data_IF_691404807195
#
_entry.id   IF_691404807195
#
_cell.length_a   1.000
_cell.length_b   1.000
_cell.length_c   1.000
_cell.angle_alpha   90.00
_cell.angle_beta   90.00
_cell.angle_gamma   90.00
#
_symmetry.space_group_name_H-M   'P 1'
#
loop_
_entity.id
_entity.type
_entity.pdbx_description
1 polymer ?
#
# COMPACT_ATOMS: atom_id res chain seq x y z
N UNK A 1 -38.87 -30.81 -38.17
CA UNK A 1 -37.73 -29.80 -39.00
C UNK A 1 -36.44 -30.63 -38.35
N UNK A 2 -36.05 -31.65 -39.62
CA UNK A 2 -34.49 -31.55 -39.52
C UNK A 2 -33.84 -30.87 -39.52
N UNK A 3 -33.02 -30.45 -38.40
CA UNK A 3 -31.63 -29.16 -38.86
C UNK A 3 -30.75 -29.31 -39.35
N UNK A 4 -30.49 -28.73 -40.44
CA UNK A 4 -29.32 -28.71 -41.29
C UNK A 4 -27.91 -29.25 -39.95
N UNK A 5 -26.60 -29.57 -40.76
CA UNK A 5 -25.46 -29.98 -40.11
C UNK A 5 -24.58 -28.62 -39.47
N UNK A 6 -24.78 -27.80 -40.13
CA UNK A 6 -24.34 -26.44 -39.26
C UNK A 6 -25.41 -25.80 -38.84
N UNK A 7 -26.48 -25.76 -38.91
CA UNK A 7 -27.02 -25.51 -37.51
C UNK A 7 -27.56 -26.25 -35.76
N UNK A 8 -27.21 -27.37 -36.35
CA UNK A 8 -26.98 -28.56 -35.02
C UNK A 8 -25.53 -28.41 -34.27
N UNK A 9 -24.57 -27.52 -35.24
CA UNK A 9 -23.49 -27.53 -34.43
C UNK A 9 -23.41 -26.52 -34.07
N UNK A 10 -24.22 -24.90 -34.47
CA UNK A 10 -24.34 -24.01 -33.64
C UNK A 10 -25.01 -24.22 -32.64
N UNK A 11 -26.04 -24.73 -32.54
CA UNK A 11 -26.98 -24.80 -31.62
C UNK A 11 -26.17 -26.19 -30.41
N UNK A 12 -25.38 -26.34 -30.62
CA UNK A 12 -24.36 -27.07 -29.87
C UNK A 12 -23.31 -26.48 -29.04
N UNK A 13 -22.97 -25.71 -29.62
CA UNK A 13 -21.77 -24.51 -29.21
C UNK A 13 -22.28 -23.49 -28.16
N UNK A 14 -23.70 -22.84 -28.74
CA UNK A 14 -24.44 -21.99 -27.90
C UNK A 14 -24.76 -23.08 -26.61
N UNK A 15 -24.95 -23.91 -26.67
CA UNK A 15 -25.65 -24.96 -25.37
C UNK A 15 -24.70 -25.11 -24.76
N UNK A 16 -23.08 -25.51 -25.02
CA UNK A 16 -22.26 -25.54 -24.25
C UNK A 16 -21.59 -24.29 -23.16
N UNK A 17 -22.11 -23.48 -24.31
CA UNK A 17 -21.62 -21.61 -23.68
C UNK A 17 -22.31 -21.10 -22.88
N UNK A 18 -24.20 -21.71 -22.79
CA UNK A 18 -24.78 -21.31 -21.84
C UNK A 18 -24.59 -22.28 -20.41
N UNK A 19 -24.48 -23.59 -20.57
CA UNK A 19 -24.33 -24.54 -19.32
C UNK A 19 -22.61 -24.06 -18.55
N UNK A 20 -21.69 -24.03 -19.65
CA UNK A 20 -20.65 -23.68 -18.82
C UNK A 20 -20.30 -22.12 -18.08
N UNK A 21 -21.40 -21.30 -18.76
CA UNK A 21 -21.69 -20.14 -18.05
C UNK A 21 -22.23 -20.60 -16.65
N UNK A 22 -23.21 -21.50 -16.85
CA UNK A 22 -24.14 -20.73 -15.55
C UNK A 22 -23.31 -22.25 -14.69
N UNK A 23 -22.35 -22.83 -14.86
CA UNK A 23 -21.86 -23.94 -13.98
C UNK A 23 -20.76 -23.02 -13.78
N UNK A 24 -20.06 -22.05 -14.18
CA UNK A 24 -19.11 -21.18 -13.45
C UNK A 24 -19.52 -19.83 -12.66
N UNK A 25 -21.06 -19.91 -13.03
CA UNK A 25 -21.61 -18.76 -12.47
C UNK A 25 -22.36 -19.58 -11.02
N UNK A 26 -23.32 -20.71 -11.33
CA UNK A 26 -23.57 -21.13 -9.76
C UNK A 26 -22.64 -21.89 -8.95
N UNK A 27 -21.49 -22.43 -9.50
CA UNK A 27 -19.83 -22.62 -8.56
C UNK A 27 -19.19 -21.18 -8.13
N UNK A 28 -19.50 -20.08 -8.78
CA UNK A 28 -18.81 -18.48 -8.26
C UNK A 28 -19.28 -18.39 -7.22
N UNK A 29 -21.12 -18.21 -7.66
CA UNK A 29 -22.30 -17.82 -6.51
C UNK A 29 -22.30 -18.52 -5.53
N UNK A 30 -22.11 -19.99 -5.37
CA UNK A 30 -22.22 -20.75 -3.88
C UNK A 30 -21.14 -20.68 -3.24
N UNK A 31 -19.69 -19.89 -3.92
CA UNK A 31 -18.30 -19.82 -3.14
C UNK A 31 -18.62 -17.87 -2.36
N UNK A 32 -19.29 -17.33 -3.34
CA UNK A 32 -19.26 -15.84 -1.99
C UNK A 32 -20.76 -15.13 -2.07
N UNK A 33 -21.92 -16.22 -1.84
CA UNK A 33 -23.21 -15.87 -0.95
C UNK A 33 -23.32 -16.72 -0.09
N UNK A 34 -24.38 -16.50 1.12
CA UNK A 34 -23.86 -16.78 2.61
C UNK A 34 -23.01 -17.40 3.22
N UNK A 35 -22.43 -16.64 4.12
CA UNK A 35 -22.58 -16.77 5.48
C UNK A 35 -22.95 -17.73 6.16
N UNK A 36 -21.44 -18.97 5.94
CA UNK A 36 -21.54 -19.96 6.71
C UNK A 36 -20.48 -19.42 7.52
N UNK A 37 -20.44 -18.57 8.21
CA UNK A 37 -19.85 -18.70 9.63
C UNK A 37 -19.93 -20.18 10.35
N UNK A 38 -18.75 -21.04 9.96
CA UNK A 38 -17.95 -21.21 11.12
C UNK A 38 -16.76 -22.19 10.67
N UNK A 39 -15.96 -21.85 10.09
CA UNK A 39 -14.69 -22.60 9.83
C UNK A 39 -14.52 -21.81 11.42
N UNK A 40 -14.30 -22.44 12.08
CA UNK A 40 -13.42 -22.69 13.59
C UNK A 40 -12.39 -22.96 12.90
N UNK A 41 -11.07 -22.15 12.63
CA UNK A 41 -9.71 -22.76 13.36
C UNK A 41 -9.64 -23.62 13.89
N UNK A 42 -8.99 -25.28 13.42
CA UNK A 42 -9.22 -26.13 13.79
C UNK A 42 -8.39 -26.16 15.06
N UNK A 43 -7.91 -25.27 16.07
CA UNK A 43 -7.43 -24.67 17.22
C UNK A 43 -8.09 -24.39 18.40
N UNK A 44 -8.83 -24.12 17.84
CA UNK A 44 -9.90 -23.69 19.12
C UNK A 44 -11.24 -24.50 19.45
N UNK A 45 -11.50 -25.26 19.34
CA UNK A 45 -12.91 -26.30 19.40
C UNK A 45 -12.63 -26.77 20.96
N UNK A 46 -13.08 -25.81 22.14
CA UNK A 46 -12.65 -26.68 23.09
C UNK A 46 -13.70 -27.47 23.81
N UNK A 47 -13.60 -28.65 23.27
CA UNK A 47 -14.61 -30.15 23.50
C UNK A 47 -13.90 -30.29 24.70
N UNK A 48 -15.02 -29.81 26.04
CA UNK A 48 -14.90 -30.18 27.34
C UNK A 48 -15.78 -31.72 27.08
N UNK A 49 -15.16 -32.69 26.42
CA UNK A 49 -16.49 -33.84 26.53
C UNK A 49 -15.53 -35.19 26.09
N UNK A 50 -14.82 -35.55 26.84
CA UNK A 50 -14.32 -37.38 26.38
C UNK A 50 -13.23 -37.69 25.91
N UNK A 51 -11.97 -37.53 25.40
CA UNK A 51 -11.24 -38.41 24.88
C UNK A 51 -11.34 -38.65 23.77
N UNK A 52 -10.69 -37.52 22.91
CA UNK A 52 -9.78 -37.74 21.81
C UNK A 52 -8.94 -36.25 21.80
N UNK A 53 -7.58 -37.08 22.54
CA UNK A 53 -6.99 -35.52 22.41
C UNK A 53 -6.33 -35.72 21.22
N UNK A 54 -6.72 -34.67 20.23
CA UNK A 54 -5.49 -34.37 18.79
C UNK A 54 -4.02 -34.42 19.43
N UNK A 55 -3.57 -35.24 19.07
CA UNK A 55 -1.99 -35.02 19.11
C UNK A 55 -1.81 -33.27 18.76
N UNK A 56 -1.85 -32.10 19.48
CA UNK A 56 -0.64 -31.31 18.84
C UNK A 56 0.45 -32.50 18.85
N UNK A 57 1.07 -32.28 17.06
CA UNK A 57 1.98 -32.65 17.07
C UNK A 57 3.61 -32.40 17.57
N UNK A 58 4.38 -33.70 17.63
CA UNK A 58 5.56 -33.17 18.38
C UNK A 58 5.90 -32.57 17.24
N UNK A 59 6.41 -31.22 18.18
CA UNK A 59 7.03 -30.03 17.32
C UNK A 59 8.33 -29.70 17.85
N UNK A 60 9.74 -30.71 17.36
CA UNK A 60 10.99 -30.88 17.83
C UNK A 60 11.52 -29.61 17.98
N UNK A 61 12.11 -28.69 17.36
CA UNK A 61 12.48 -27.46 17.55
C UNK A 61 11.60 -26.39 18.01
N UNK A 62 9.99 -26.87 18.09
CA UNK A 62 9.58 -25.40 18.85
C UNK A 62 9.28 -24.36 17.66
N UNK A 63 9.20 -24.14 16.03
CA UNK A 63 9.22 -23.34 15.03
C UNK A 63 7.54 -22.82 15.01
N UNK A 64 6.60 -23.82 15.43
CA UNK A 64 5.44 -23.76 15.40
C UNK A 64 4.63 -24.75 14.12
N UNK A 65 5.65 -25.41 13.12
CA UNK A 65 5.43 -26.35 12.29
C UNK A 65 5.23 -27.72 13.01
N UNK A 66 4.72 -28.81 13.09
CA UNK A 66 4.61 -30.11 13.46
C UNK A 66 5.26 -30.80 12.53
N UNK A 67 6.42 -31.91 13.47
CA UNK A 67 7.15 -33.37 12.57
C UNK A 67 6.34 -33.67 11.38
N UNK A 68 5.59 -33.81 12.01
CA UNK A 68 4.60 -34.30 10.83
C UNK A 68 4.06 -33.71 9.50
N UNK A 69 3.77 -32.40 9.49
CA UNK A 69 3.36 -31.46 8.13
C UNK A 69 5.26 -31.40 7.75
N UNK A 70 5.68 -31.24 8.83
CA UNK A 70 7.53 -30.78 8.20
C UNK A 70 8.04 -31.95 7.43
N UNK A 71 7.85 -33.31 7.56
CA UNK A 71 8.01 -34.42 7.12
C UNK A 71 7.34 -34.52 5.91
N UNK A 72 5.96 -34.63 5.70
CA UNK A 72 5.38 -35.06 4.80
C UNK A 72 4.83 -34.19 3.73
N UNK A 73 4.63 -32.65 4.02
CA UNK A 73 3.75 -31.62 3.28
C UNK A 73 5.19 -30.27 2.44
N UNK A 74 5.58 -30.24 3.79
CA UNK A 74 6.56 -28.53 3.31
C UNK A 74 7.96 -29.37 2.66
N UNK A 75 8.51 -30.17 3.47
CA UNK A 75 9.85 -30.79 3.17
C UNK A 75 10.66 -30.36 4.02
N UNK A 76 10.73 -29.69 4.92
CA UNK A 76 11.55 -29.01 6.09
C UNK A 76 12.49 -30.04 7.19
N UNK A 77 13.04 -29.89 7.94
CA UNK A 77 13.83 -30.38 9.15
C UNK A 77 13.93 -30.21 10.42
N UNK A 78 12.73 -31.43 10.84
CA UNK A 78 12.13 -31.39 11.88
C UNK A 78 13.19 -30.76 13.33
N UNK A 79 14.01 -31.11 12.97
CA UNK A 79 15.29 -30.63 14.64
C UNK A 79 15.73 -28.92 13.85
N UNK A 80 15.29 -28.42 12.68
CA UNK A 80 16.12 -26.76 12.18
C UNK A 80 14.92 -25.92 12.03
N UNK A 81 15.17 -25.22 13.12
CA UNK A 81 13.68 -24.25 13.10
C UNK A 81 13.68 -23.05 11.45
N UNK A 82 14.69 -23.48 10.85
CA UNK A 82 14.95 -22.48 10.01
C UNK A 82 15.59 -23.23 8.75
N UNK A 83 14.94 -24.56 7.88
CA UNK A 83 15.26 -24.90 7.09
C UNK A 83 16.67 -24.54 5.84
N UNK A 84 16.26 -23.29 5.44
CA UNK A 84 16.89 -23.03 3.85
C UNK A 84 18.00 -21.86 4.82
N UNK A 85 17.76 -21.60 6.16
CA UNK A 85 18.88 -20.80 6.34
C UNK A 85 18.78 -19.23 6.63
N UNK A 86 17.83 -18.32 5.85
CA UNK A 86 17.54 -17.24 5.32
C UNK A 86 17.54 -16.73 6.57
N UNK A 87 17.25 -17.16 8.18
CA UNK A 87 16.53 -16.01 9.17
C UNK A 87 15.23 -16.11 9.53
N UNK A 88 14.63 -16.25 8.67
CA UNK A 88 12.68 -16.95 8.90
C UNK A 88 12.97 -17.90 9.45
N UNK A 89 11.53 -18.73 10.10
CA UNK A 89 11.43 -19.84 10.82
C UNK A 89 10.55 -20.50 9.58
N UNK A 90 10.67 -21.96 9.69
CA UNK A 90 9.48 -22.74 8.22
C UNK A 90 8.45 -22.80 8.92
N UNK A 91 7.83 -22.71 10.55
CA UNK A 91 6.22 -22.55 10.57
C UNK A 91 6.01 -21.02 10.77
N UNK A 92 7.30 -20.10 10.45
CA UNK A 92 6.32 -18.61 10.34
C UNK A 92 6.60 -18.13 8.94
N UNK A 93 6.89 -18.82 7.89
CA UNK A 93 6.93 -19.21 6.77
C UNK A 93 6.03 -19.43 6.00
N UNK A 94 5.60 -20.83 6.59
CA UNK A 94 4.20 -21.75 5.95
C UNK A 94 2.97 -20.98 6.40
N UNK A 95 2.83 -20.26 7.64
CA UNK A 95 1.66 -19.34 7.84
C UNK A 95 1.30 -18.24 7.39
N UNK A 96 2.42 -17.83 6.98
CA UNK A 96 1.73 -16.09 5.78
C UNK A 96 2.43 -16.71 4.38
N UNK A 97 2.54 -18.61 3.95
CA UNK A 97 2.32 -18.89 2.54
C UNK A 97 3.46 -18.63 1.67
N UNK A 98 4.79 -18.14 2.35
CA UNK A 98 5.94 -18.30 1.93
C UNK A 98 6.43 -19.77 1.71
N UNK A 99 7.79 -20.28 1.15
CA UNK A 99 8.36 -21.19 0.94
C UNK A 99 9.66 -21.76 1.40
N UNK A 100 8.99 -22.56 2.88
CA UNK A 100 10.16 -22.74 3.94
C UNK A 100 11.63 -23.55 3.81
N UNK A 101 11.86 -23.54 1.73
CA UNK A 101 13.35 -24.09 1.26
C UNK A 101 13.66 -23.54 0.36
N UNK A 102 13.27 -21.97 0.09
CA UNK A 102 13.87 -20.91 -0.77
C UNK A 102 13.90 -19.42 0.04
N UNK A 103 15.39 -19.74 -0.17
CA UNK A 103 16.13 -18.58 0.88
C UNK A 103 16.23 -16.97 -0.19
N UNK A 104 15.41 -17.29 -1.22
CA UNK A 104 15.16 -15.93 -2.16
C UNK A 104 16.24 -15.67 -2.96
N UNK A 105 17.43 -16.87 -2.95
CA UNK A 105 18.90 -16.41 -3.01
C UNK A 105 19.53 -17.21 -4.25
N UNK A 106 19.70 -16.74 -5.21
CA UNK A 106 20.43 -17.24 -6.48
C UNK A 106 21.86 -18.36 -5.83
N UNK A 107 21.77 -19.76 -5.79
CA UNK A 107 23.25 -20.21 -5.05
C UNK A 107 24.63 -19.36 -6.15
N UNK A 108 25.29 -19.12 -5.85
CA UNK A 108 26.28 -18.43 -6.54
C UNK A 108 27.26 -19.82 -6.92
N UNK A 109 26.75 -19.77 -8.79
CA UNK A 109 27.37 -20.59 -9.64
C UNK A 109 29.10 -21.15 -9.14
N UNK A 110 29.13 -22.20 -8.80
CA UNK A 110 30.21 -22.22 -8.15
C UNK A 110 31.08 -23.90 -8.86
N UNK A 111 30.07 -24.18 -9.95
CA UNK A 111 30.26 -25.23 -10.74
C UNK A 111 30.93 -24.72 -11.98
N UNK A 112 32.28 -24.78 -11.96
CA UNK A 112 33.13 -24.89 -12.93
C UNK A 112 32.20 -26.19 -14.35
N UNK A 113 31.83 -26.05 -15.13
CA UNK A 113 30.71 -26.56 -16.18
C UNK A 113 31.86 -27.86 -16.40
N UNK A 114 33.19 -27.75 -16.25
CA UNK A 114 33.91 -28.97 -16.61
C UNK A 114 34.40 -30.03 -15.22
N UNK A 115 33.63 -30.09 -14.29
CA UNK A 115 33.60 -30.82 -13.17
C UNK A 115 32.55 -31.27 -12.55
N UNK A 116 31.39 -31.77 -13.74
CA UNK A 116 30.52 -32.58 -13.31
C UNK A 116 30.61 -33.94 -13.30
N UNK A 117 31.17 -34.43 -11.94
CA UNK A 117 31.27 -35.71 -11.23
C UNK A 117 30.40 -36.66 -11.72
N UNK A 118 30.22 -37.82 -12.66
CA UNK A 118 28.89 -38.30 -12.92
C UNK A 118 28.52 -39.74 -11.88
N UNK A 119 29.77 -39.75 -10.91
CA UNK A 119 29.25 -40.57 -10.05
C UNK A 119 28.68 -40.45 -8.90
N UNK A 120 28.54 -39.50 -7.99
CA UNK A 120 27.96 -38.87 -6.49
C UNK A 120 26.92 -38.17 -7.21
N UNK A 121 26.16 -38.37 -8.23
CA UNK A 121 24.50 -37.83 -7.99
C UNK A 121 23.99 -38.50 -7.04
N UNK A 122 23.94 -38.18 -5.73
CA UNK A 122 23.06 -38.26 -5.17
C UNK A 122 21.50 -37.40 -5.73
N UNK A 123 20.64 -38.16 -5.59
CA UNK A 123 19.87 -37.54 -6.11
C UNK A 123 18.94 -36.49 -5.00
N UNK A 124 19.66 -35.69 -5.00
CA UNK A 124 18.42 -34.82 -4.17
C UNK A 124 18.01 -34.37 -5.57
N UNK A 125 16.41 -33.72 -4.30
CA UNK A 125 15.37 -33.98 -5.31
C UNK A 125 15.43 -32.57 -5.93
N UNK A 126 15.86 -32.28 -6.73
CA UNK A 126 15.63 -31.25 -7.87
C UNK A 126 14.79 -31.05 -8.48
N UNK A 127 13.83 -30.38 -7.57
CA UNK A 127 12.67 -29.86 -7.94
C UNK A 127 13.19 -28.44 -7.75
N UNK A 128 13.59 -28.21 -9.16
CA UNK A 128 14.61 -27.44 -10.00
C UNK A 128 13.14 -25.88 -10.44
N UNK A 129 13.03 -25.37 -9.33
CA UNK A 129 12.36 -24.04 -9.24
C UNK A 129 13.46 -23.29 -9.19
N UNK A 130 13.85 -22.01 -9.88
CA UNK A 130 14.57 -21.15 -9.76
C UNK A 130 13.89 -20.33 -7.99
N UNK A 131 15.52 -20.52 -7.21
CA UNK A 131 14.90 -19.60 -6.36
C UNK A 131 13.77 -17.85 -6.80
N UNK A 132 12.94 -18.17 -5.91
CA UNK A 132 11.92 -16.74 -6.10
C UNK A 132 12.16 -16.51 -5.22
N UNK A 133 12.51 -14.48 -5.70
CA UNK A 133 13.65 -13.53 -4.57
C UNK A 133 12.16 -12.87 -3.63
N UNK A 134 11.37 -13.13 -3.62
CA UNK A 134 10.36 -12.52 -3.30
C UNK A 134 10.03 -13.98 -1.73
N UNK A 135 10.31 -14.80 -2.04
CA UNK A 135 9.76 -15.75 -0.81
C UNK A 135 10.89 -15.69 0.23
N UNK A 136 12.61 -14.98 -0.10
CA UNK A 136 13.73 -14.84 0.87
C UNK A 136 13.09 -13.88 1.77
N UNK A 137 14.12 -13.13 3.00
CA UNK A 137 13.98 -12.29 3.68
C UNK A 137 13.79 -10.96 3.06
N UNK A 138 14.17 -10.61 1.67
CA UNK A 138 14.36 -9.22 1.01
C UNK A 138 13.50 -9.82 0.19
N UNK A 139 12.53 -10.53 0.38
CA UNK A 139 11.19 -10.24 -0.75
C UNK A 139 10.36 -9.22 -0.78
N UNK A 140 9.21 -8.74 -1.32
CA UNK A 140 8.51 -8.05 -1.07
C UNK A 140 7.12 -8.49 -2.23
N UNK A 141 6.59 -9.77 -1.70
CA UNK A 141 5.68 -10.65 -2.38
C UNK A 141 4.23 -9.60 -2.91
N UNK A 142 4.06 -8.52 -1.85
CA UNK A 142 2.77 -7.86 -1.81
C UNK A 142 2.51 -6.42 -2.76
N UNK A 143 4.26 -5.89 -2.62
CA UNK A 143 5.03 -4.63 -3.60
C UNK A 143 4.18 -3.47 -2.14
N UNK A 144 3.81 -3.63 -1.50
CA UNK A 144 4.02 -2.29 -0.21
C UNK A 144 4.61 -1.46 0.22
N UNK A 145 5.90 -2.32 0.03
CA UNK A 145 7.52 -2.16 0.36
C UNK A 145 8.48 -2.44 1.81
N UNK A 146 7.16 -3.01 2.34
CA UNK A 146 8.02 -3.93 3.29
C UNK A 146 8.64 -5.21 3.02
N UNK A 147 9.84 -5.67 3.33
CA UNK A 147 10.42 -7.21 3.01
C UNK A 147 9.56 -8.41 4.02
N UNK A 148 9.51 -9.00 3.42
CA UNK A 148 9.28 -10.30 4.73
C UNK A 148 9.74 -10.19 6.12
N UNK A 149 11.41 -10.02 6.20
CA UNK A 149 11.67 -9.66 7.34
C UNK A 149 11.58 -8.67 8.39
N UNK A 150 11.33 -7.62 7.58
CA UNK A 150 10.15 -6.44 7.99
C UNK A 150 8.65 -7.13 8.65
N UNK A 151 8.30 -7.33 7.71
CA UNK A 151 6.76 -7.75 8.26
C UNK A 151 6.60 -8.85 9.16
N UNK A 152 8.05 -9.80 9.29
CA UNK A 152 7.93 -11.05 10.79
C UNK A 152 8.17 -9.85 11.87
N UNK A 153 8.81 -8.63 11.70
CA UNK A 153 8.84 -7.99 12.84
C UNK A 153 7.69 -7.24 13.55
N UNK A 154 7.01 -6.34 11.77
CA UNK A 154 5.56 -6.21 12.78
C UNK A 154 4.52 -6.60 12.71
N UNK A 155 4.57 -8.12 12.54
CA UNK A 155 3.57 -9.16 12.53
C UNK A 155 2.20 -8.75 11.58
N UNK A 156 2.90 -8.39 10.60
CA UNK A 156 1.95 -7.92 9.19
C UNK A 156 1.94 -8.89 8.05
N UNK A 157 1.47 -9.51 7.67
CA UNK A 157 1.40 -10.45 6.42
C UNK A 157 2.00 -9.92 5.21
N UNK A 158 3.12 -10.45 4.56
CA UNK A 158 3.91 -10.68 3.71
C UNK A 158 3.46 -11.09 2.44
N UNK A 159 1.88 -11.32 2.42
CA UNK A 159 1.01 -11.39 1.08
C UNK A 159 -0.11 -10.19 0.94
N UNK A 160 -0.35 -9.71 1.88
CA UNK A 160 -1.12 -8.18 1.99
C UNK A 160 -0.81 -7.21 2.47
N UNK A 161 -0.48 -6.29 1.53
CA UNK A 161 -0.25 -4.93 1.17
C UNK A 161 -1.18 -3.90 2.68
N UNK A 162 -1.65 -4.49 2.86
CA UNK A 162 -3.17 -4.17 4.00
C UNK A 162 -3.77 -5.25 4.48
N UNK A 163 -2.84 -5.73 6.38
CA UNK A 163 -3.59 -6.68 7.07
C UNK A 163 -4.61 -6.82 7.34
N UNK A 164 -5.30 -4.81 8.11
CA UNK A 164 -6.08 -5.41 8.85
C UNK A 164 -7.45 -4.39 8.17
N UNK A 165 -7.27 -4.93 6.37
CA UNK A 165 -8.22 -4.46 5.78
C UNK A 165 -8.88 -3.01 5.64
N UNK A 166 -8.41 -2.02 6.59
CA UNK A 166 -8.94 -0.56 6.81
C UNK A 166 -9.03 0.32 5.98
N UNK A 167 -7.87 0.11 4.44
CA UNK A 167 -7.39 0.92 3.10
C UNK A 167 -6.18 1.28 2.93
N UNK A 168 -5.29 1.36 4.37
CA UNK A 168 -4.03 1.81 4.32
C UNK A 168 -3.07 0.68 4.57
N UNK A 169 -1.89 0.95 3.71
CA UNK A 169 -0.81 -0.03 3.38
C UNK A 169 -0.01 -0.38 4.43
N UNK A 170 0.31 -1.27 5.17
CA UNK A 170 1.18 -2.01 6.15
C UNK A 170 2.55 -0.72 6.57
N UNK A 171 3.50 -0.74 5.53
CA UNK A 171 4.56 0.07 5.45
C UNK A 171 4.00 1.79 6.14
N UNK A 172 3.05 2.23 5.39
CA UNK A 172 2.84 3.86 5.62
C UNK A 172 1.96 3.79 6.81
N UNK A 173 1.41 2.70 7.54
CA UNK A 173 1.22 3.11 8.66
C UNK A 173 1.56 2.70 9.86
N UNK A 174 2.82 1.93 9.75
CA UNK A 174 3.98 1.42 10.99
C UNK A 174 5.04 2.43 10.53
N UNK A 175 5.00 3.16 9.71
CA UNK A 175 6.18 4.76 9.60
C UNK A 175 5.29 5.68 10.45
N UNK A 176 4.09 5.72 10.61
CA UNK A 176 3.24 6.94 10.92
C UNK A 176 2.54 6.98 11.96
N UNK A 177 2.87 5.43 12.67
CA UNK A 177 2.09 4.87 13.83
C UNK A 177 2.26 5.87 14.78
N UNK A 178 1.06 6.36 15.62
CA UNK A 178 0.53 7.62 16.64
C UNK A 178 -0.07 7.03 17.74
N UNK A 179 0.55 7.60 19.41
CA UNK A 179 -0.26 7.38 20.44
C UNK A 179 -0.37 8.35 20.43
N UNK A 180 -2.20 8.32 20.50
CA UNK A 180 -2.99 9.44 21.58
C UNK A 180 -3.13 9.50 23.01
N UNK A 181 -3.86 9.95 23.76
CA UNK A 181 -4.15 10.40 24.86
C UNK A 181 -5.20 10.74 24.94
N UNK A 182 -6.67 9.92 25.31
CA UNK A 182 -7.96 10.83 25.12
C UNK A 182 -8.49 10.60 26.64
N UNK A 183 -9.28 11.37 26.87
CA UNK A 183 -10.44 11.08 28.22
C UNK A 183 -11.18 9.82 28.33
N UNK A 184 -10.18 8.74 28.73
CA UNK A 184 -10.74 7.18 28.60
C UNK A 184 -9.24 5.98 28.23
N UNK A 185 -8.42 6.35 28.03
CA UNK A 185 -7.39 5.79 27.55
C UNK A 185 -6.26 5.95 26.60
N UNK A 186 -5.47 5.44 26.60
CA UNK A 186 -4.26 5.05 25.22
C UNK A 186 -4.91 4.90 24.06
N UNK A 187 -5.12 5.46 22.79
CA UNK A 187 -5.62 5.27 21.97
C UNK A 187 -4.65 5.26 20.70
N UNK A 188 -4.47 3.96 19.82
CA UNK A 188 -3.36 3.70 18.62
C UNK A 188 -3.34 4.39 17.39
N UNK A 189 -3.33 5.10 16.71
CA UNK A 189 -3.76 5.54 15.13
C UNK A 189 -2.61 5.05 14.26
N UNK A 190 -3.02 3.99 12.99
CA UNK A 190 -1.87 3.99 11.88
C UNK A 190 -1.25 3.02 13.01
N UNK A 191 -1.91 1.64 13.36
CA UNK A 191 -1.09 0.17 13.99
C UNK A 191 -1.76 -0.57 12.19
N UNK A 192 -1.04 -0.97 11.43
CA UNK A 192 -1.27 -2.02 10.84
C UNK A 192 -2.08 -3.42 10.89
N UNK A 193 -1.88 -3.54 12.25
CA UNK A 193 -2.76 -5.11 12.62
C UNK A 193 -3.97 -4.28 13.22
N UNK A 194 -4.39 -3.37 13.32
CA UNK A 194 -5.66 -2.48 14.07
C UNK A 194 -6.21 -1.27 13.42
N UNK A 195 -7.02 -1.46 12.48
CA UNK A 195 -7.67 -0.40 10.83
C UNK A 195 -8.69 0.19 12.46
N UNK A 196 -9.20 0.47 13.26
CA UNK A 196 -9.85 0.80 14.40
C UNK A 196 -11.60 1.53 13.46
N UNK A 197 -11.82 0.18 13.44
CA UNK A 197 -13.17 0.29 13.17
C UNK A 197 -14.60 0.53 13.52
N UNK A 198 -14.33 0.71 14.85
CA UNK A 198 -15.13 0.89 15.77
C UNK A 198 -14.46 2.11 16.65
N UNK A 199 -14.24 3.20 16.07
CA UNK A 199 -13.32 4.24 16.64
C UNK A 199 -14.00 5.36 17.19
N UNK A 200 -13.92 6.40 18.05
CA UNK A 200 -14.38 7.07 19.20
C UNK A 200 -14.27 8.64 18.85
N UNK A 201 -13.67 8.51 17.63
CA UNK A 201 -13.29 9.93 16.77
C UNK A 201 -14.42 10.00 15.88
N UNK A 202 -15.15 9.14 15.33
CA UNK A 202 -15.94 8.90 14.07
C UNK A 202 -17.41 8.99 14.68
N UNK A 203 -17.73 10.47 15.38
CA UNK A 203 -19.14 10.53 15.93
C UNK A 203 -19.80 10.17 14.75
N UNK A 204 -21.39 10.28 15.36
CA UNK A 204 -22.46 10.23 14.13
C UNK A 204 -22.31 11.89 13.15
N UNK A 205 -21.92 12.68 13.84
CA UNK A 205 -21.76 14.06 13.42
C UNK A 205 -20.98 14.38 12.39
N UNK A 206 -19.40 14.16 12.72
CA UNK A 206 -18.25 13.40 11.90
C UNK A 206 -18.81 12.44 10.80
N UNK A 207 -19.53 11.30 11.23
CA UNK A 207 -19.58 10.21 9.77
C UNK A 207 -20.47 11.41 8.70
N UNK A 208 -21.69 11.94 8.89
CA UNK A 208 -22.27 12.89 8.44
C UNK A 208 -21.50 13.81 7.21
N UNK A 209 -21.00 14.34 8.29
CA UNK A 209 -20.03 15.47 7.49
C UNK A 209 -18.93 14.87 6.50
N UNK A 210 -18.77 13.89 6.99
CA UNK A 210 -17.13 13.28 6.23
C UNK A 210 -18.31 12.43 4.87
N UNK A 211 -19.41 11.82 4.58
CA UNK A 211 -19.70 11.40 3.94
C UNK A 211 -20.56 12.77 2.81
N UNK A 212 -20.97 14.07 3.65
CA UNK A 212 -21.64 14.74 2.67
C UNK A 212 -20.37 15.00 1.79
N UNK A 213 -18.97 15.40 2.12
CA UNK A 213 -17.68 15.72 1.94
C UNK A 213 -17.31 14.68 0.45
N UNK A 214 -17.08 13.68 0.66
CA UNK A 214 -16.19 12.16 -0.42
C UNK A 214 -17.50 12.28 -1.12
N UNK A 215 -18.98 12.62 -0.97
CA UNK A 215 -19.78 11.95 -2.22
C UNK A 215 -20.06 13.22 -2.86
N UNK A 216 -19.60 14.54 -2.69
CA UNK A 216 -19.25 15.77 -3.50
C UNK A 216 -18.24 15.70 -4.96
N UNK A 217 -17.09 15.11 -4.61
CA UNK A 217 -16.00 14.82 -5.47
C UNK A 217 -16.26 13.39 -6.82
N UNK A 218 -16.28 13.62 -7.52
CA UNK A 218 -16.29 12.17 -8.54
C UNK A 218 -15.28 11.70 -8.83
N UNK A 219 -14.35 12.23 -8.72
CA UNK A 219 -12.57 11.98 -8.67
C UNK A 219 -11.73 10.74 -7.45
N UNK A 220 -13.02 11.28 -6.07
CA UNK A 220 -12.47 10.44 -5.02
C UNK A 220 -13.41 9.11 -4.55
N UNK A 221 -13.23 8.32 -4.14
CA UNK A 221 -13.81 7.29 -3.80
C UNK A 221 -15.00 7.90 -2.67
N UNK A 222 -16.38 7.13 -2.96
CA UNK A 222 -17.49 7.60 -2.05
C UNK A 222 -17.53 7.40 -0.93
N UNK A 223 -18.23 7.63 0.21
CA UNK A 223 -18.21 7.39 1.91
C UNK A 223 -18.77 5.34 1.72
N UNK A 224 -19.34 5.02 0.84
CA UNK A 224 -19.79 3.86 0.95
C UNK A 224 -18.57 3.05 0.45
N UNK A 225 -17.76 3.36 -0.80
CA UNK A 225 -16.67 2.56 -1.33
C UNK A 225 -15.25 2.59 0.29
N UNK A 226 -15.06 3.97 0.64
CA UNK A 226 -14.68 3.74 1.90
C UNK A 226 -14.71 2.97 3.28
N UNK A 227 -15.90 2.11 3.35
CA UNK A 227 -16.62 1.20 4.25
C UNK A 227 -16.46 -0.42 4.03
N UNK A 228 -16.47 -1.02 4.63
CA UNK A 228 -16.35 -2.28 5.01
C UNK A 228 -17.57 -2.59 4.84
N UNK A 229 -17.75 -4.12 4.02
CA UNK A 229 -18.98 -4.87 4.16
C UNK A 229 -20.12 -4.77 4.96
N UNK A 230 -19.91 -4.28 5.78
CA UNK A 230 -20.91 -4.03 7.55
C UNK A 230 -21.29 -2.60 7.39
N UNK A 231 -20.70 -1.75 6.82
CA UNK A 231 -20.84 -0.07 6.58
C UNK A 231 -19.83 0.37 8.00
N UNK A 232 -19.15 -0.43 8.09
CA UNK A 232 -18.40 0.60 9.29
C UNK A 232 -16.91 0.95 8.44
N UNK A 233 -16.70 1.81 9.23
CA UNK A 233 -15.45 2.94 8.89
C UNK A 233 -13.96 3.06 9.47
N UNK A 234 -12.94 2.78 9.00
CA UNK A 234 -11.73 2.81 9.93
C UNK A 234 -11.51 4.74 10.03
N UNK A 235 -10.95 4.96 11.34
CA UNK A 235 -10.63 6.32 11.00
C UNK A 235 -8.82 6.25 11.11
N UNK A 236 -8.58 5.60 10.88
CA UNK A 236 -7.12 5.81 10.20
C UNK A 236 -6.79 6.26 9.04
N UNK A 237 -7.95 5.61 7.80
CA UNK A 237 -8.37 5.72 6.67
C UNK A 237 -8.90 7.38 6.57
N UNK A 238 -10.49 7.24 7.21
CA UNK A 238 -10.79 8.46 6.53
C UNK A 238 -10.99 9.96 7.28
N UNK A 239 -9.86 9.70 8.36
CA UNK A 239 -9.61 11.09 8.81
C UNK A 239 -8.69 12.17 8.23
N UNK A 240 -9.29 13.36 8.57
CA UNK A 240 -7.85 14.06 8.05
C UNK A 240 -7.28 14.72 9.48
N UNK A 241 -5.98 13.70 9.70
CA UNK A 241 -5.60 14.10 11.17
C UNK A 241 -4.82 15.42 11.53
N UNK A 242 -4.61 15.89 10.66
CA UNK A 242 -3.26 17.27 10.61
C UNK A 242 -4.51 18.37 9.90
N UNK A 243 -5.99 18.16 10.00
CA UNK A 243 -6.66 19.52 9.36
C UNK A 243 -6.10 20.11 8.05
N UNK A 244 -5.46 19.47 7.23
CA UNK A 244 -4.57 20.41 5.78
C UNK A 244 -5.48 20.26 4.91
N UNK A 245 -6.91 19.61 5.03
CA UNK A 245 -7.78 19.27 3.26
C UNK A 245 -7.83 17.92 3.10
N UNK A 246 -6.22 17.25 2.99
CA UNK A 246 -6.37 15.66 3.33
C UNK A 246 -7.11 14.36 3.64
N UNK A 247 -7.43 13.84 3.65
CA UNK A 247 -7.71 12.14 4.13
C UNK A 247 -6.52 11.53 4.09
N UNK A 248 -6.08 11.16 5.12
CA UNK A 248 -4.97 10.05 5.51
C UNK A 248 -4.79 8.95 4.14
N UNK A 249 -6.40 8.24 3.54
CA UNK A 249 -5.84 7.71 2.63
C UNK A 249 -5.70 8.14 1.46
N UNK A 250 -5.75 9.60 1.37
CA UNK A 250 -4.72 10.18 -0.16
C UNK A 250 -3.58 10.92 0.26
N UNK A 251 -3.11 10.99 1.67
CA UNK A 251 -1.82 10.79 1.58
C UNK A 251 -0.91 9.57 1.88
N UNK A 252 -1.35 8.61 2.04
CA UNK A 252 -0.79 7.27 1.61
C UNK A 252 -0.49 7.45 -0.30
N UNK A 253 -1.78 7.81 -0.81
CA UNK A 253 -1.59 7.60 -2.13
C UNK A 253 -0.58 8.77 -2.77
N UNK A 254 -0.09 10.02 -1.77
CA UNK A 254 0.75 11.04 -2.61
C UNK A 254 1.83 10.55 -1.85
N UNK A 255 2.29 9.73 -0.96
CA UNK A 255 3.55 9.83 0.04
C UNK A 255 3.79 10.76 1.47
N UNK A 256 2.43 11.18 1.67
CA UNK A 256 2.95 12.48 2.98
C UNK A 256 2.57 11.75 4.08
N UNK A 257 3.18 12.85 5.44
CA UNK A 257 2.93 12.57 6.29
C UNK A 257 1.88 12.95 6.86
N UNK A 258 0.77 12.28 7.71
CA UNK A 258 -0.55 12.75 8.29
C UNK A 258 -0.68 13.35 9.17
N UNK A 259 0.52 13.71 9.57
CA UNK A 259 0.77 14.38 10.81
C UNK A 259 1.30 15.67 10.80
N UNK A 260 1.63 16.10 9.57
CA UNK A 260 1.94 17.24 8.66
C UNK A 260 1.59 17.76 7.66
N UNK A 261 1.19 19.43 7.73
CA UNK A 261 0.21 19.93 7.04
C UNK A 261 0.79 20.29 5.75
N UNK A 262 2.58 19.72 5.54
CA UNK A 262 3.80 20.25 4.40
C UNK A 262 4.86 19.36 5.03
N UNK A 263 4.53 18.57 3.99
CA UNK A 263 5.46 16.97 4.78
C UNK A 263 6.89 17.04 4.30
N UNK A 264 7.24 18.07 3.17
CA UNK A 264 8.30 18.21 2.63
C UNK A 264 9.02 19.41 3.29
N UNK A 265 8.23 20.26 3.72
CA UNK A 265 8.61 21.36 4.38
C UNK A 265 9.58 22.38 3.17
N UNK A 266 8.49 22.57 2.31
CA UNK A 266 8.74 23.44 1.01
C UNK A 266 8.09 24.61 0.59
N UNK A 267 7.40 25.18 1.93
CA UNK A 267 6.69 25.70 2.04
C UNK A 267 5.10 25.86 1.89
N UNK A 268 4.45 24.76 0.87
CA UNK A 268 3.18 24.89 0.07
C UNK A 268 2.51 23.36 1.40
N UNK A 269 1.56 23.68 1.62
CA UNK A 269 1.01 22.17 2.17
C UNK A 269 0.32 21.38 1.16
N UNK A 270 0.65 19.81 0.98
CA UNK A 270 0.60 18.74 0.51
C UNK A 270 -1.00 19.05 -0.38
N UNK A 271 -1.86 19.73 0.62
CA UNK A 271 -3.37 19.95 0.19
C UNK A 271 -3.12 21.20 -1.36
N UNK A 272 -2.20 21.82 -1.09
CA UNK A 272 -2.49 22.70 -1.71
C UNK A 272 -1.79 22.60 -2.83
N UNK A 273 -0.65 21.34 -3.46
CA UNK A 273 0.25 21.40 -4.58
C UNK A 273 -0.77 20.43 -5.45
N UNK A 274 -1.54 19.38 -4.77
CA UNK A 274 -2.55 18.88 -5.39
C UNK A 274 -3.40 19.72 -6.26
N UNK A 275 -3.83 20.86 -5.54
CA UNK A 275 -4.77 21.87 -5.61
C UNK A 275 -4.98 22.03 -7.01
N UNK A 276 -5.82 21.54 -8.24
CA UNK A 276 -5.97 22.02 -9.51
C UNK A 276 -6.48 23.12 -10.23
N UNK A 277 -6.84 23.80 -8.47
CA UNK A 277 -7.22 25.92 -8.89
C UNK A 277 -6.14 26.50 -8.40
N UNK A 278 -6.15 27.77 -8.89
CA UNK A 278 -5.10 28.44 -8.49
C UNK A 278 -5.27 28.99 -6.88
N UNK A 279 -4.08 28.32 -6.19
CA UNK A 279 -4.35 28.61 -4.90
C UNK A 279 -3.98 30.06 -4.31
N UNK A 280 -4.42 30.52 -3.20
CA UNK A 280 -3.96 31.71 -2.54
C UNK A 280 -3.41 31.43 -1.22
N UNK A 281 -1.88 31.62 -0.98
CA UNK A 281 -1.36 30.89 -0.31
C UNK A 281 -1.52 32.06 0.77
N UNK A 282 -1.37 31.18 1.98
CA UNK A 282 -1.57 32.40 3.12
C UNK A 282 -0.20 32.32 4.45
N UNK A 283 0.61 31.94 4.14
CA UNK A 283 1.88 31.63 5.38
C UNK A 283 3.05 32.36 4.61
N UNK A 284 3.81 33.03 5.77
CA UNK A 284 4.76 33.95 5.52
C UNK A 284 6.44 34.29 5.55
N UNK A 285 7.03 34.33 4.87
CA UNK A 285 8.33 34.48 4.76
C UNK A 285 9.06 35.37 3.35
N UNK A 286 9.14 36.36 4.04
CA UNK A 286 9.78 37.59 3.18
C UNK A 286 9.10 38.60 2.35
N UNK A 287 9.77 39.63 2.08
CA UNK A 287 9.21 40.64 0.97
C UNK A 287 10.19 40.03 -0.36
N UNK A 288 10.22 39.81 -1.58
CA UNK A 288 10.91 39.98 -2.87
C UNK A 288 10.60 41.46 -3.40
N UNK A 289 11.31 42.34 -3.48
CA UNK A 289 11.44 43.27 -4.59
C UNK A 289 11.71 42.83 -6.13
N UNK A 290 10.80 42.84 -6.62
CA UNK A 290 11.19 42.55 -8.36
C UNK A 290 10.49 43.02 -9.22
N UNK A 291 11.22 43.06 -10.38
CA UNK A 291 10.19 43.64 -11.65
C UNK A 291 9.40 42.64 -12.68
N UNK A 292 8.15 43.89 -12.75
CA UNK A 292 7.61 42.47 -13.95
C UNK A 292 7.74 42.89 -15.29
N UNK A 293 7.55 42.35 -15.79
CA UNK A 293 7.45 42.31 -17.54
C UNK A 293 7.11 43.50 -18.50
N UNK A 294 6.73 44.60 -17.63
CA UNK A 294 6.38 45.65 -17.85
C UNK A 294 7.67 46.29 -17.08
N UNK A 295 8.43 46.23 -16.64
CA UNK A 295 9.57 47.16 -16.20
C UNK A 295 8.99 47.76 -15.00
N UNK A 296 7.76 47.44 -14.34
CA UNK A 296 7.27 47.78 -12.89
C UNK A 296 7.78 47.18 -11.32
N UNK A 297 8.51 48.18 -10.58
CA UNK A 297 8.70 47.18 -9.27
C UNK A 297 7.54 46.51 -8.79
N UNK A 298 7.12 45.50 -8.83
CA UNK A 298 6.59 44.58 -7.63
C UNK A 298 7.36 43.91 -6.45
N UNK A 299 6.54 44.59 -5.45
CA UNK A 299 6.48 44.01 -4.09
C UNK A 299 5.83 43.35 -3.98
N UNK A 300 6.21 41.63 -3.83
CA UNK A 300 5.41 40.26 -3.49
C UNK A 300 5.83 40.14 -2.53
N UNK A 301 5.15 40.02 -1.54
CA UNK A 301 4.87 38.81 -0.10
C UNK A 301 4.20 38.00 -1.05
N UNK A 302 4.61 36.67 -0.68
CA UNK A 302 4.32 35.64 -0.77
C UNK A 302 2.37 35.04 -0.74
N UNK A 303 2.26 36.12 0.09
CA UNK A 303 0.72 36.21 0.83
C UNK A 303 -0.32 37.01 0.04
N UNK A 304 0.42 37.69 -0.86
CA UNK A 304 -0.51 38.62 -1.62
C UNK A 304 -1.33 38.12 -2.77
N UNK A 305 -2.74 37.98 -2.39
CA UNK A 305 -3.94 37.54 -3.88
C UNK A 305 -3.25 37.42 -5.04
N UNK A 306 -2.36 36.25 -5.90
CA UNK A 306 -2.42 36.86 -7.42
C UNK A 306 -3.51 37.66 -7.84
N UNK A 307 -3.87 38.76 -8.21
CA UNK A 307 -4.93 39.55 -8.97
C UNK A 307 -4.17 38.72 -10.55
N UNK A 308 -5.34 38.49 -10.84
CA UNK A 308 -5.28 38.46 -12.11
C UNK A 308 -5.50 39.43 -13.06
N UNK A 309 -4.46 39.64 -12.97
CA UNK A 309 -3.83 40.21 -14.39
C UNK A 309 -3.35 39.63 -15.42
N UNK A 310 -4.41 39.20 -16.76
CA UNK A 310 -3.64 38.05 -17.39
C UNK A 310 -2.85 38.65 -18.21
N UNK A 311 -1.42 39.13 -17.26
CA UNK A 311 -0.01 39.46 -18.22
C UNK A 311 0.92 38.92 -17.05
N UNK A 312 0.31 37.85 -16.53
CA UNK A 312 1.45 37.31 -15.38
C UNK A 312 2.23 36.31 -16.52
N UNK A 313 3.48 35.74 -16.59
CA UNK A 313 3.71 34.79 -17.58
C UNK A 313 5.13 34.75 -16.51
N UNK A 314 5.31 33.06 -16.28
CA UNK A 314 6.00 32.74 -15.12
C UNK A 314 7.37 32.36 -15.76
N UNK A 315 8.30 32.85 -14.88
CA UNK A 315 9.64 32.65 -15.59
C UNK A 315 10.41 31.56 -14.64
N UNK A 316 9.70 30.94 -13.63
CA UNK A 316 10.25 29.26 -13.37
C UNK A 316 8.76 28.73 -13.27
N UNK A 317 8.54 27.59 -14.41
CA UNK A 317 7.11 26.78 -14.36
C UNK A 317 7.37 25.85 -13.47
N UNK A 318 7.07 25.98 -12.18
CA UNK A 318 7.04 25.38 -10.57
C UNK A 318 6.36 23.95 -11.23
N UNK A 319 7.01 22.82 -10.78
CA UNK A 319 7.48 21.31 -11.50
C UNK A 319 5.49 21.03 -11.84
N UNK A 320 4.93 21.09 -10.49
CA UNK A 320 3.37 20.48 -10.50
C UNK A 320 2.33 21.71 -11.66
N UNK A 321 2.70 22.95 -12.38
CA UNK A 321 1.99 23.91 -12.06
C UNK A 321 1.27 23.96 -13.12
N UNK A 322 1.57 22.78 -14.23
CA UNK A 322 0.63 21.79 -15.75
C UNK A 322 0.66 21.01 -15.56
N UNK A 323 0.48 19.87 -14.57
CA UNK A 323 0.64 18.42 -14.37
C UNK A 323 -0.64 18.04 -14.18
N UNK A 324 -0.73 16.59 -14.87
CA UNK A 324 -2.25 16.29 -14.29
C UNK A 324 -1.43 14.89 -13.31
N UNK A 325 -2.66 14.73 -12.56
CA UNK A 325 -2.76 13.75 -11.33
C UNK A 325 -1.28 12.45 -11.22
N UNK A 326 -1.34 12.03 -12.79
CA UNK A 326 -0.11 11.28 -13.43
C UNK A 326 0.98 11.32 -12.98
N UNK A 327 1.57 12.75 -12.91
CA UNK A 327 2.28 13.19 -12.70
C UNK A 327 3.20 13.11 -11.10
N UNK A 328 2.21 13.42 -10.07
CA UNK A 328 2.51 12.95 -8.52
C UNK A 328 3.10 11.43 -8.32
N UNK A 329 2.83 10.22 -9.51
CA UNK A 329 3.41 8.89 -9.32
C UNK A 329 4.39 8.74 -10.11
N UNK A 330 5.35 9.79 -10.31
CA UNK A 330 6.80 9.97 -11.23
C UNK A 330 7.66 10.32 -9.98
N UNK A 331 8.92 9.77 -9.81
CA UNK A 331 9.82 9.93 -9.57
C UNK A 331 11.20 10.73 -11.00
N UNK A 332 10.92 12.00 -11.10
CA UNK A 332 11.46 12.72 -12.00
C UNK A 332 13.15 13.09 -12.14
N UNK A 333 13.36 13.12 -10.90
CA UNK A 333 15.27 13.33 -10.39
C UNK A 333 15.64 12.39 -9.87
N UNK A 334 15.05 11.12 -9.48
CA UNK A 334 15.71 9.47 -9.45
C UNK A 334 15.89 9.45 -7.48
N UNK A 335 15.42 10.68 -6.56
CA UNK A 335 15.82 10.14 -5.12
C UNK A 335 15.00 9.31 -4.12
N UNK A 336 14.03 8.59 -5.16
CA UNK A 336 13.27 7.75 -4.37
C UNK A 336 12.01 8.33 -3.68
N UNK A 337 11.92 9.63 -4.17
CA UNK A 337 10.49 10.37 -3.84
C UNK A 337 9.28 10.47 -4.60
N UNK A 338 8.17 10.34 -4.12
CA UNK A 338 7.23 10.68 -5.42
C UNK A 338 7.06 12.15 -5.50
N UNK A 339 7.18 12.93 -6.77
CA UNK A 339 6.87 14.26 -7.21
C UNK A 339 5.88 14.64 -6.38
N UNK A 340 6.24 15.95 -6.14
CA UNK A 340 5.18 16.94 -5.31
C UNK A 340 4.99 16.63 -4.13
N UNK A 341 3.88 16.82 -3.44
CA UNK A 341 3.85 16.63 -1.57
C UNK A 341 4.64 15.95 -1.08
N UNK A 342 5.37 14.95 -1.32
CA UNK A 342 6.15 13.93 -0.65
C UNK A 342 7.86 14.73 -0.98
N UNK A 343 7.82 15.78 -2.28
CA UNK A 343 9.19 15.83 -2.53
C UNK A 343 9.64 16.92 -2.48
N UNK A 344 10.23 17.55 -2.26
CA UNK A 344 10.73 19.30 -1.57
C UNK A 344 11.22 19.23 -3.11
N UNK A 345 12.18 18.66 -4.02
CA UNK A 345 12.65 19.38 -5.12
C UNK A 345 12.59 18.58 -6.59
N UNK A 346 11.29 18.06 -7.18
CA UNK A 346 10.40 17.34 -7.80
C UNK A 346 11.08 17.19 -9.11
N UNK A 347 12.26 18.19 -9.24
CA UNK A 347 12.51 18.21 -10.66
C UNK A 347 14.64 17.95 -10.44
N UNK A 348 15.22 17.94 -9.06
CA UNK A 348 16.20 17.86 -8.82
C UNK A 348 17.26 19.00 -9.04
N UNK A 349 16.75 20.51 -9.09
CA UNK A 349 17.30 21.59 -9.40
C UNK A 349 17.99 22.18 -8.19
N UNK A 350 17.86 22.00 -7.41
CA UNK A 350 18.00 21.91 -5.71
C UNK A 350 17.85 23.51 -5.33
N UNK A 351 16.32 23.64 -5.82
CA UNK A 351 15.15 25.13 -5.63
C UNK A 351 14.29 23.73 -5.00
N UNK A 352 13.51 24.41 -3.83
CA UNK A 352 12.13 23.78 -3.39
C UNK A 352 10.84 23.93 -4.07
N UNK A 353 10.44 23.28 -4.47
CA UNK A 353 9.00 23.64 -5.71
C UNK A 353 7.88 24.61 -4.87
N UNK A 354 8.17 24.84 -3.93
CA UNK A 354 7.07 25.66 -2.73
C UNK A 354 7.27 27.19 -2.92
N UNK A 355 9.31 26.93 -3.26
CA UNK A 355 10.01 28.36 -3.37
C UNK A 355 9.50 28.77 -5.03
N UNK A 356 9.65 27.45 -5.92
CA UNK A 356 10.03 27.75 -7.44
C UNK A 356 8.27 28.43 -8.03
N UNK A 357 7.51 28.05 -6.83
CA UNK A 357 5.77 28.35 -7.13
C UNK A 357 6.14 29.88 -6.66
N UNK A 358 6.40 29.92 -5.38
CA UNK A 358 6.24 31.57 -5.09
C UNK A 358 6.99 32.83 -5.92
N UNK A 359 7.96 32.42 -6.10
CA UNK A 359 9.01 33.11 -6.77
C UNK A 359 9.00 32.71 -8.68
N UNK A 360 8.25 32.15 -8.56
CA UNK A 360 7.71 32.02 -10.51
C UNK A 360 7.16 32.97 -11.47
N UNK A 361 7.15 34.39 -11.19
CA UNK A 361 7.32 35.35 -11.80
C UNK A 361 7.95 36.11 -11.71
N UNK A 362 10.00 36.37 -11.56
CA UNK A 362 10.58 37.09 -11.83
C UNK A 362 11.34 36.35 -12.48
N UNK A 363 11.62 37.10 -13.79
CA UNK A 363 12.42 37.03 -15.05
C UNK A 363 13.97 36.97 -14.22
N UNK A 364 14.78 35.81 -14.70
CA UNK A 364 16.02 35.09 -14.21
C UNK A 364 17.23 35.97 -14.17
N UNK A 365 16.56 37.28 -14.75
CA UNK A 365 17.99 38.47 -14.46
C UNK A 365 18.04 39.42 -13.47
N UNK A 366 17.08 39.36 -13.00
CA UNK A 366 17.05 40.00 -11.55
C UNK A 366 16.36 39.34 -10.60
N UNK A 367 16.83 38.48 -9.98
CA UNK A 367 17.17 37.87 -8.74
C UNK A 367 18.20 38.23 -8.43
N UNK A 368 18.67 39.11 -7.03
CA UNK A 368 19.43 39.99 -6.73
C UNK A 368 19.96 39.52 -5.11
#
# INVERSE_FOLDING_TARGET
MSLNPNQMAYVAIVSTLIFGSIFVGVSGVLQTSEGLGNFDSAVEEDIAGDGIATNKGEDTDDDGLSDVLEETQYGTDPLNEDTDGDGMSDGWEVEHGLNPLDDGESDPLEQDPGEADVEEAEQENETDSWPDPNQGPNGDPDNDGLTNQQEQELETDPQRSDTDNDGLNDKWESTYMIEIEIPGGTFTLFDPLNGNWDCVLLTSDVKNNLRELYNLDEETPSWEELGNGFGQHSCDNVLDFDDDGLANFQEEIFATDPTSQDSDGDLLSDAEEIAREQLQLYRAVGITQGIDRNNQPVFRNCNDPIRDDNTQTFPFDAPFMNQNTSWFYLDDDGDGLLNGPSDWDSDGDGMPDGYEYCYSIFPSSNVI
#
